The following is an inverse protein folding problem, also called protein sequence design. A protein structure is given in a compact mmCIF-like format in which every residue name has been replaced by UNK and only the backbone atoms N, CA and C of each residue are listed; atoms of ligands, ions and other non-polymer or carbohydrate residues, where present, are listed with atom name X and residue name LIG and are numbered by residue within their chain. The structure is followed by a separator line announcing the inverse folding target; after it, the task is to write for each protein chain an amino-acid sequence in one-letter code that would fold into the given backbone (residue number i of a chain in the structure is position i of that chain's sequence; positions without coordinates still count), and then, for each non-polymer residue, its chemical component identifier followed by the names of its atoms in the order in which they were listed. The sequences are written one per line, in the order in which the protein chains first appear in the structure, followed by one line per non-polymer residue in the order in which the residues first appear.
data_IF_472165237138
#
_entry.id   IF_472165237138
#
_cell.length_a   1.000
_cell.length_b   1.000
_cell.length_c   1.000
_cell.angle_alpha   90.00
_cell.angle_beta   90.00
_cell.angle_gamma   90.00
#
_symmetry.space_group_name_H-M   'P 1'
#
loop_
_entity.id
_entity.type
_entity.pdbx_description
1 polymer ?
#
# COMPACT_ATOMS: atom_id res chain seq x y z
N UNK A 1 24.01 -0.02 -13.14
CA UNK A 1 22.55 0.20 -13.25
C UNK A 1 21.92 0.45 -11.94
N UNK A 2 21.28 1.27 -11.62
CA UNK A 2 20.72 1.61 -10.63
C UNK A 2 19.14 1.36 -10.67
N UNK A 3 19.14 -0.17 -9.60
CA UNK A 3 17.48 -0.86 -9.44
C UNK A 3 17.31 0.17 -8.59
N UNK A 4 16.61 1.33 -8.65
CA UNK A 4 15.51 2.14 -7.58
C UNK A 4 14.62 0.85 -7.40
N UNK A 5 14.91 -0.04 -6.28
CA UNK A 5 13.65 -0.74 -6.12
C UNK A 5 12.33 -0.41 -5.63
N UNK A 6 12.36 0.72 -5.12
CA UNK A 6 11.30 1.34 -4.55
C UNK A 6 10.41 2.12 -5.95
N UNK A 7 9.51 2.39 -5.74
CA UNK A 7 7.96 2.68 -6.78
C UNK A 7 7.39 3.49 -5.70
N UNK A 8 6.99 4.94 -6.02
CA UNK A 8 5.76 5.64 -5.21
C UNK A 8 4.41 5.14 -5.63
N UNK A 9 3.43 4.83 -5.26
CA UNK A 9 2.44 4.26 -5.46
C UNK A 9 1.26 5.63 -5.18
N UNK A 10 0.63 6.55 -5.70
CA UNK A 10 -0.44 7.11 -5.72
C UNK A 10 -1.68 7.01 -5.04
N UNK A 11 -2.45 7.90 -4.75
CA UNK A 11 -4.22 7.90 -4.61
C UNK A 11 -4.43 6.99 -5.93
N UNK A 12 -5.50 6.28 -6.06
CA UNK A 12 -6.06 5.39 -7.03
C UNK A 12 -5.12 5.00 -8.18
N UNK A 13 -3.73 4.60 -7.81
CA UNK A 13 -3.16 3.78 -8.35
C UNK A 13 -2.62 2.30 -7.41
N UNK A 14 -2.46 0.97 -8.15
CA UNK A 14 -1.74 -0.08 -7.91
C UNK A 14 -0.28 -0.79 -7.82
N UNK A 15 -0.29 -1.45 -7.36
CA UNK A 15 0.84 -2.26 -7.51
C UNK A 15 0.77 -2.95 -8.80
N UNK A 16 1.62 -2.97 -10.14
CA UNK A 16 1.65 -4.18 -10.91
C UNK A 16 1.05 -5.38 -10.22
N UNK A 17 0.44 -5.85 -11.66
CA UNK A 17 0.07 -7.34 -11.25
C UNK A 17 1.00 -8.31 -12.14
N UNK A 18 1.30 -9.74 -11.45
CA UNK A 18 2.10 -10.33 -11.80
C UNK A 18 3.93 -9.86 -11.38
N UNK A 19 4.11 -9.25 -10.53
CA UNK A 19 5.34 -8.74 -9.67
C UNK A 19 5.02 -9.28 -8.30
N UNK A 20 5.85 -9.66 -7.64
CA UNK A 20 5.98 -10.05 -6.35
C UNK A 20 6.24 -8.96 -5.51
N UNK A 21 5.59 -7.92 -4.83
CA UNK A 21 5.73 -6.58 -4.38
C UNK A 21 6.01 -7.22 -2.97
N UNK A 22 7.20 -6.58 -2.31
CA UNK A 22 7.27 -7.06 -1.14
C UNK A 22 6.47 -6.51 -0.09
N UNK A 23 6.37 -5.00 -0.77
CA UNK A 23 6.14 -3.93 0.23
C UNK A 23 5.94 -2.65 -0.13
N UNK A 24 4.71 -1.81 0.25
CA UNK A 24 4.82 -0.10 0.17
C UNK A 24 5.09 0.70 1.49
N UNK A 25 5.47 1.75 1.12
CA UNK A 25 5.55 2.83 2.41
C UNK A 25 4.80 3.86 2.81
N UNK A 26 4.35 3.82 3.96
CA UNK A 26 3.43 4.93 4.57
C UNK A 26 4.56 6.08 5.13
N UNK A 27 3.75 7.21 4.20
CA UNK A 27 4.64 8.24 5.23
C UNK A 27 5.00 8.86 6.49
N UNK A 28 5.66 9.24 6.97
CA UNK A 28 5.32 10.02 8.47
C UNK A 28 4.16 11.16 8.67
N UNK A 29 3.60 11.81 8.88
CA UNK A 29 2.51 12.68 9.13
C UNK A 29 1.70 12.37 8.28
N UNK A 30 1.60 11.37 7.72
CA UNK A 30 -0.11 10.80 6.55
C UNK A 30 -0.65 9.74 7.38
N UNK A 31 -2.07 9.46 6.57
CA UNK A 31 -2.64 8.60 6.51
C UNK A 31 -3.34 7.57 5.27
N UNK A 32 -3.74 6.66 5.47
CA UNK A 32 -3.18 5.82 4.30
C UNK A 32 -4.57 4.95 4.22
N UNK A 33 -5.48 5.13 3.37
CA UNK A 33 -6.72 3.74 3.66
C UNK A 33 -6.42 3.08 2.03
N UNK A 34 -6.29 1.62 2.18
CA UNK A 34 -5.84 0.92 1.43
C UNK A 34 -6.52 -0.10 1.08
N UNK A 35 -6.99 -0.67 0.08
CA UNK A 35 -7.97 -2.14 -0.46
C UNK A 35 -6.39 -2.92 -0.70
N UNK A 36 -6.66 -4.18 -0.43
CA UNK A 36 -5.87 -5.43 -0.65
C UNK A 36 -7.07 -6.17 -1.61
N UNK A 37 -6.16 -6.53 -2.97
CA UNK A 37 -7.38 -7.47 -3.49
C UNK A 37 -6.15 -9.33 -3.77
N UNK A 38 -6.44 -9.88 -3.12
CA UNK A 38 -5.94 -10.96 -3.45
C UNK A 38 -6.86 -12.27 -4.22
N UNK A 39 -6.29 -12.45 -5.66
CA UNK A 39 -6.81 -12.75 -6.60
C UNK A 39 -5.61 -14.17 -6.22
N UNK A 40 -5.87 -15.18 -5.72
CA UNK A 40 -6.23 -16.92 -5.99
C UNK A 40 -6.77 -17.45 -6.50
N UNK A 41 -6.61 -18.53 -7.72
CA UNK A 41 -7.54 -18.61 -8.96
C UNK A 41 -8.75 -19.68 -7.85
N UNK A 42 -9.01 -19.85 -7.04
CA UNK A 42 -10.18 -20.59 -6.28
C UNK A 42 -10.99 -19.56 -5.17
N UNK A 43 -10.06 -18.47 -4.89
CA UNK A 43 -10.82 -17.59 -3.47
C UNK A 43 -10.20 -15.91 -3.97
N UNK A 44 -10.81 -14.99 -4.44
CA UNK A 44 -10.79 -13.63 -4.75
C UNK A 44 -11.01 -12.99 -3.10
N UNK A 45 -10.08 -12.37 -2.15
CA UNK A 45 -10.06 -11.78 -1.00
C UNK A 45 -10.30 -10.52 -1.57
N UNK A 46 -10.75 -9.48 -0.53
CA UNK A 46 -10.92 -8.64 -0.91
C UNK A 46 -10.74 -7.37 0.69
N UNK A 47 -9.77 -6.47 1.02
CA UNK A 47 -10.32 -6.11 2.13
C UNK A 47 -9.45 -4.63 2.24
N UNK A 48 -9.85 -3.92 3.53
CA UNK A 48 -9.32 -2.73 3.66
C UNK A 48 -8.87 -2.44 4.50
N UNK A 49 -7.43 -1.64 4.60
CA UNK A 49 -7.13 -1.47 6.49
C UNK A 49 -6.69 0.11 5.72
N UNK A 50 -6.40 0.51 7.01
CA UNK A 50 -5.89 2.23 7.66
C UNK A 50 -4.95 2.10 8.13
N UNK A 51 -3.82 2.79 7.76
CA UNK A 51 -2.69 2.74 8.15
C UNK A 51 -2.70 4.39 8.63
N UNK A 52 -2.75 4.33 9.84
CA UNK A 52 -2.47 6.12 10.55
C UNK A 52 -1.26 6.14 10.67
N UNK A 53 -0.45 7.19 10.15
CA UNK A 53 1.06 7.46 10.37
C UNK A 53 0.88 9.02 10.48
N UNK A 54 -0.35 10.09 10.66
CA UNK A 54 -0.94 11.18 11.17
C UNK A 54 -0.27 12.39 12.34
N UNK A 55 0.30 11.28 13.15
CA UNK A 55 1.04 12.12 14.42
C UNK A 55 2.36 11.23 14.76
N UNK A 56 2.86 10.82 13.52
CA UNK A 56 4.32 9.99 13.78
C UNK A 56 5.29 10.94 12.68
N UNK A 57 6.73 10.59 13.22
CA UNK A 57 7.88 11.34 12.91
C UNK A 57 8.65 10.49 12.10
N UNK A 58 7.86 8.75 11.70
CA UNK A 58 8.83 7.69 11.23
C UNK A 58 7.91 7.44 10.10
N UNK A 59 8.00 6.66 8.98
CA UNK A 59 7.57 6.23 8.25
C UNK A 59 6.87 4.46 8.34
N UNK A 60 6.47 3.71 7.91
CA UNK A 60 6.53 2.35 8.02
C UNK A 60 6.62 1.18 6.21
N UNK A 61 7.35 0.12 6.47
CA UNK A 61 7.05 -0.10 5.48
C UNK A 61 5.72 -1.37 5.39
N UNK A 62 4.63 -1.61 4.76
CA UNK A 62 3.70 -2.48 5.05
C UNK A 62 3.76 -3.47 3.92
N UNK A 63 4.18 -5.34 4.65
CA UNK A 63 3.89 -5.98 3.51
C UNK A 63 3.14 -6.32 3.46
N UNK A 64 2.73 -6.58 1.43
CA UNK A 64 2.06 -7.19 0.73
C UNK A 64 1.97 -8.65 0.72
N UNK A 65 1.00 -9.76 0.69
CA UNK A 65 1.12 -11.13 0.36
C UNK A 65 1.44 -11.22 -1.16
N UNK A 66 2.26 -12.35 -1.00
CA UNK A 66 2.80 -12.62 -2.76
C UNK A 66 1.51 -12.74 -3.81
N UNK A 67 0.18 -12.98 -3.21
CA UNK A 67 -0.75 -13.01 -4.65
C UNK A 67 -1.41 -11.80 -4.60
N UNK A 68 -1.06 -10.98 -3.66
CA UNK A 68 -2.13 -9.73 -3.40
C UNK A 68 -1.13 -8.08 -3.84
N UNK A 69 -2.49 -7.81 -4.33
CA UNK A 69 -2.23 -6.06 -4.96
C UNK A 69 -2.83 -5.05 -3.89
N UNK A 70 -1.75 -3.93 -3.45
CA UNK A 70 -2.27 -3.13 -2.92
C UNK A 70 -3.08 -1.93 -3.44
N UNK A 71 -3.62 -1.26 -3.32
CA UNK A 71 -4.78 0.04 -3.68
C UNK A 71 -4.71 1.45 -2.82
N UNK A 72 -3.76 2.15 -3.06
CA UNK A 72 -4.32 3.16 -2.11
C UNK A 72 -5.52 4.19 -2.82
N UNK A 73 -6.73 3.76 -2.21
CA UNK A 73 -8.06 4.62 -2.16
C UNK A 73 -7.91 6.03 -1.93
N UNK A 74 -7.23 6.58 -0.34
CA UNK A 74 -6.94 7.59 -0.26
C UNK A 74 -5.84 7.88 0.53
N UNK A 75 -5.37 8.82 0.69
CA UNK A 75 -3.91 9.23 1.45
C UNK A 75 -4.37 10.79 1.94
N UNK A 76 -3.99 11.35 3.23
CA UNK A 76 -4.47 12.65 3.48
C UNK A 76 -3.12 12.97 4.32
N UNK A 77 -2.91 13.91 4.37
CA UNK A 77 -1.76 14.08 5.78
C UNK A 77 -1.96 15.00 7.22
N UNK A 78 -1.93 14.89 7.78
CA UNK A 78 -2.28 15.17 8.87
C UNK A 78 -3.71 14.43 9.74
N UNK A 79 -4.42 13.84 9.09
CA UNK A 79 -5.87 12.95 9.12
C UNK A 79 -5.88 12.07 8.45
N UNK A 80 -6.73 10.89 9.11
CA UNK A 80 -7.41 9.93 8.49
C UNK A 80 -8.50 10.45 7.30
N UNK A 81 -8.45 10.02 6.18
CA UNK A 81 -9.52 10.07 5.40
C UNK A 81 -10.80 9.00 5.51
#
# INVERSE_FOLDING_TARGET
MSLSSTKWIYPTERTPSGQDWDAFRVDAGYCYKVEFLNEFPLLTKRWTMTYDRSNSSTPVYVKIENPSQAYIIAQKAGSCP
#
